data_IF_570184434069
#
_entry.id   IF_570184434069
#
_cell.length_a   1.000
_cell.length_b   1.000
_cell.length_c   1.000
_cell.angle_alpha   90.00
_cell.angle_beta   90.00
_cell.angle_gamma   90.00
#
_symmetry.space_group_name_H-M   'P 1'
#
loop_
_entity.id
_entity.type
_entity.pdbx_description
1 polymer ?
#
# COMPACT_ATOMS: atom_id res chain seq x y z
N UNK A 1 -35.69 -34.76 42.61
CA UNK A 1 -36.50 -33.88 41.85
C UNK A 1 -35.15 -33.10 40.49
N UNK A 2 -34.59 -33.92 40.02
CA UNK A 2 -32.65 -33.03 39.58
C UNK A 2 -33.48 -32.70 38.23
N UNK A 3 -33.10 -31.35 38.11
CA UNK A 3 -33.17 -30.84 36.86
C UNK A 3 -31.77 -31.14 35.76
N UNK A 4 -32.08 -31.60 34.48
CA UNK A 4 -30.98 -31.65 33.78
C UNK A 4 -30.88 -30.22 33.25
N UNK A 5 -30.14 -30.06 33.56
CA UNK A 5 -29.01 -28.64 32.37
C UNK A 5 -29.09 -28.78 30.80
N UNK A 6 -30.40 -28.49 30.24
CA UNK A 6 -30.13 -28.66 28.72
C UNK A 6 -28.53 -27.73 27.97
N UNK A 7 -28.22 -28.60 27.10
CA UNK A 7 -27.13 -28.89 26.72
C UNK A 7 -27.52 -27.80 25.37
N UNK A 8 -26.75 -26.24 25.24
CA UNK A 8 -26.83 -25.55 24.62
C UNK A 8 -25.91 -25.85 23.26
N UNK A 9 -27.00 -26.09 22.39
CA UNK A 9 -25.73 -26.57 21.11
C UNK A 9 -25.42 -25.24 20.63
N UNK A 10 -23.58 -25.75 20.56
CA UNK A 10 -22.75 -25.04 19.97
C UNK A 10 -23.43 -24.69 18.68
N UNK A 11 -22.69 -22.91 18.95
CA UNK A 11 -22.80 -22.63 16.71
C UNK A 11 -22.18 -23.24 16.18
N UNK A 12 -22.99 -23.15 15.08
CA UNK A 12 -22.26 -24.02 13.79
C UNK A 12 -20.84 -23.31 13.35
N UNK A 13 -19.34 -23.94 13.32
CA UNK A 13 -18.53 -23.76 13.08
C UNK A 13 -18.14 -23.25 11.94
N UNK A 14 -17.62 -21.50 12.27
CA UNK A 14 -17.44 -20.82 10.78
C UNK A 14 -16.65 -21.91 10.07
N UNK A 15 -17.40 -22.01 8.84
CA UNK A 15 -16.61 -22.63 7.90
C UNK A 15 -14.87 -21.94 8.00
N UNK A 16 -14.06 -22.97 8.45
CA UNK A 16 -12.74 -22.53 8.50
C UNK A 16 -12.15 -21.87 7.36
N UNK A 17 -10.82 -20.92 7.29
CA UNK A 17 -10.33 -20.58 6.28
C UNK A 17 -9.28 -21.80 5.94
N UNK A 18 -9.94 -21.88 4.95
CA UNK A 18 -8.78 -23.08 3.84
C UNK A 18 -7.32 -21.82 3.88
N UNK A 19 -6.48 -22.62 4.01
CA UNK A 19 -5.24 -21.36 3.37
C UNK A 19 -4.90 -22.09 2.78
N UNK A 20 -5.13 -23.02 1.73
CA UNK A 20 -4.44 -23.43 0.72
C UNK A 20 -5.30 -22.84 -0.38
N UNK A 21 -6.73 -22.87 -0.77
CA UNK A 21 -7.70 -22.16 -0.88
C UNK A 21 -7.34 -20.49 -1.34
N UNK A 22 -6.75 -19.85 -0.55
CA UNK A 22 -6.55 -18.58 -0.07
C UNK A 22 -5.01 -18.55 -1.42
N UNK A 23 -4.04 -19.03 -1.15
CA UNK A 23 -2.46 -19.14 -1.61
C UNK A 23 -2.66 -19.81 -2.45
N UNK A 24 -3.62 -20.64 -3.28
CA UNK A 24 -3.60 -20.63 -4.38
C UNK A 24 -4.16 -19.59 -5.38
N UNK A 25 -5.12 -18.47 -5.13
CA UNK A 25 -5.80 -18.03 -5.44
C UNK A 25 -5.47 -16.95 -6.87
N UNK A 26 -5.87 -17.07 -8.04
CA UNK A 26 -5.19 -16.36 -9.41
C UNK A 26 -6.73 -15.32 -9.16
N UNK A 27 -5.46 -14.21 -9.37
CA UNK A 27 -6.37 -12.63 -9.48
C UNK A 27 -6.42 -12.76 -10.96
N UNK A 28 -7.27 -11.95 -11.24
CA UNK A 28 -7.18 -11.44 -13.10
C UNK A 28 -5.97 -10.46 -13.01
N UNK A 29 -5.56 -10.19 -14.02
CA UNK A 29 -4.22 -8.91 -14.52
C UNK A 29 -5.76 -7.91 -14.86
N UNK A 30 -4.91 -7.05 -14.75
CA UNK A 30 -5.37 -5.48 -14.88
C UNK A 30 -4.67 -4.80 -15.05
N UNK A 31 -5.33 -4.57 -16.72
CA UNK A 31 -4.63 -3.33 -16.90
C UNK A 31 -5.02 -1.93 -17.08
N UNK A 32 -4.32 -0.70 -17.43
CA UNK A 32 -5.07 0.62 -16.85
C UNK A 32 -3.35 1.33 -17.74
N UNK A 33 -4.34 2.53 -18.07
CA UNK A 33 -3.23 3.84 -18.55
C UNK A 33 -3.27 4.65 -17.67
N UNK A 34 -1.79 5.45 -17.28
CA UNK A 34 -1.54 6.93 -16.70
C UNK A 34 -0.83 7.63 -17.56
N UNK A 35 -1.21 8.94 -17.07
CA UNK A 35 -0.10 9.63 -18.16
C UNK A 35 0.16 10.82 -17.28
N UNK A 36 0.82 12.55 -17.63
CA UNK A 36 1.04 13.42 -16.79
C UNK A 36 0.31 14.20 -15.89
N UNK A 37 -0.84 13.83 -16.11
CA UNK A 37 -1.56 14.78 -15.07
C UNK A 37 -1.67 13.68 -13.62
N UNK A 38 -1.79 12.79 -14.29
CA UNK A 38 -1.65 11.53 -12.87
C UNK A 38 -0.83 11.93 -12.32
N UNK A 39 0.21 12.30 -12.58
CA UNK A 39 1.60 11.68 -12.10
C UNK A 39 2.18 13.09 -11.14
N UNK A 40 1.23 14.24 -12.14
CA UNK A 40 1.55 15.60 -11.15
C UNK A 40 0.25 15.62 -10.01
N UNK A 41 -0.76 14.84 -10.24
CA UNK A 41 -2.10 15.21 -9.41
C UNK A 41 -1.14 14.10 -8.08
N UNK A 42 -0.75 13.07 -8.61
CA UNK A 42 0.28 12.35 -7.02
C UNK A 42 1.22 13.06 -6.75
N UNK A 43 1.83 13.95 -7.36
CA UNK A 43 3.43 14.44 -6.86
C UNK A 43 2.58 16.26 -6.34
N UNK A 44 1.18 16.63 -5.85
CA UNK A 44 0.79 17.45 -5.12
C UNK A 44 0.11 16.60 -4.31
N UNK A 45 -0.34 15.65 -4.43
CA UNK A 45 -1.14 14.66 -3.29
C UNK A 45 -0.52 14.32 -2.68
N UNK A 46 1.09 14.15 -2.58
CA UNK A 46 1.82 13.88 -1.22
C UNK A 46 2.54 14.74 -1.16
N UNK A 47 2.34 16.57 -1.22
CA UNK A 47 2.81 17.59 -0.72
C UNK A 47 3.95 18.15 -1.43
N UNK A 48 4.37 17.97 -3.24
CA UNK A 48 5.33 18.39 -3.88
C UNK A 48 4.60 20.15 -3.98
N UNK A 49 5.70 20.75 -3.61
CA UNK A 49 4.72 22.33 -4.24
C UNK A 49 4.29 23.01 -3.07
N UNK A 50 4.20 22.32 -1.84
CA UNK A 50 2.61 22.63 -1.07
C UNK A 50 3.42 23.95 -0.18
N UNK A 51 4.40 23.98 0.24
CA UNK A 51 5.51 24.73 1.12
C UNK A 51 5.68 26.09 0.11
N UNK A 52 6.39 25.92 -1.07
CA UNK A 52 6.76 26.97 -2.01
C UNK A 52 6.09 26.71 -3.31
N UNK A 53 5.42 27.02 -4.17
CA UNK A 53 4.55 26.76 -5.41
C UNK A 53 6.34 27.04 -6.45
N UNK A 54 7.19 28.27 -6.12
CA UNK A 54 8.11 28.60 -6.90
C UNK A 54 9.35 27.82 -6.64
N UNK A 55 9.42 26.79 -6.09
CA UNK A 55 10.53 25.87 -5.66
C UNK A 55 11.31 24.91 -7.12
N UNK A 56 11.51 25.66 -7.91
CA UNK A 56 12.32 24.73 -8.99
C UNK A 56 12.36 23.20 -8.68
N UNK A 57 13.44 22.66 -7.74
CA UNK A 57 13.20 21.45 -7.58
C UNK A 57 12.44 20.56 -7.18
N UNK A 58 11.02 21.17 -6.83
CA UNK A 58 9.41 20.60 -6.62
C UNK A 58 9.04 20.30 -7.43
N UNK A 59 9.21 21.73 -8.86
CA UNK A 59 8.18 22.22 -9.54
C UNK A 59 8.39 20.85 -10.90
N UNK A 60 9.70 20.25 -11.14
CA UNK A 60 9.68 19.62 -12.05
C UNK A 60 9.00 17.98 -11.75
N UNK A 61 8.35 18.00 -10.75
CA UNK A 61 7.73 16.41 -10.05
C UNK A 61 6.10 16.89 -10.87
N UNK A 62 6.03 18.11 -11.23
CA UNK A 62 4.19 18.79 -11.57
C UNK A 62 4.52 19.15 -12.92
N UNK A 63 5.35 20.33 -13.50
CA UNK A 63 5.12 21.02 -14.15
C UNK A 63 6.77 20.69 -15.21
N UNK A 64 7.15 21.07 -16.16
CA UNK A 64 8.75 21.39 -17.02
C UNK A 64 8.56 22.42 -18.08
N UNK A 65 9.59 23.29 -18.20
CA UNK A 65 9.65 24.27 -19.34
C UNK A 65 9.86 23.56 -20.79
N UNK A 66 10.21 22.67 -20.61
CA UNK A 66 10.95 21.67 -22.00
C UNK A 66 9.38 20.66 -22.08
N UNK A 67 8.36 21.28 -21.69
CA UNK A 67 7.03 20.25 -22.26
C UNK A 67 7.06 18.85 -21.22
N UNK A 68 5.17 18.99 -20.55
CA UNK A 68 5.06 18.02 -19.60
C UNK A 68 5.56 16.58 -19.64
N UNK A 69 5.95 15.97 -21.01
CA UNK A 69 6.35 14.22 -20.81
C UNK A 69 7.42 14.40 -20.22
N UNK A 70 8.22 15.55 -19.65
CA UNK A 70 9.64 15.40 -19.39
C UNK A 70 9.48 15.35 -17.78
N UNK A 71 8.05 15.76 -17.21
CA UNK A 71 8.20 15.58 -15.47
C UNK A 71 8.29 14.15 -14.90
N UNK A 72 9.28 14.73 -14.18
CA UNK A 72 9.84 13.43 -13.37
C UNK A 72 8.92 12.80 -12.31
N UNK A 73 8.68 11.32 -12.27
CA UNK A 73 7.98 10.54 -11.55
C UNK A 73 8.56 10.57 -10.24
N UNK A 74 7.81 10.70 -8.88
CA UNK A 74 8.37 10.25 -7.97
C UNK A 74 7.93 8.63 -7.66
N UNK A 75 8.99 8.23 -7.16
CA UNK A 75 9.19 6.63 -7.06
C UNK A 75 7.69 5.95 -6.32
N UNK A 76 7.64 6.63 -5.80
CA UNK A 76 6.40 6.29 -4.55
C UNK A 76 5.43 6.44 -5.80
N UNK A 77 4.87 6.66 -6.63
CA UNK A 77 3.71 6.80 -7.55
C UNK A 77 3.33 5.73 -8.00
N UNK A 78 4.21 4.65 -8.14
CA UNK A 78 4.04 2.91 -8.16
C UNK A 78 3.01 2.15 -7.15
N UNK A 79 3.03 2.79 -6.01
CA UNK A 79 2.09 2.36 -4.84
C UNK A 79 0.77 2.89 -5.28
N UNK A 80 -0.06 3.72 -6.37
CA UNK A 80 -1.12 3.95 -6.38
C UNK A 80 -1.49 2.99 -7.24
N UNK A 81 -0.89 1.98 -8.14
CA UNK A 81 -1.37 1.05 -9.01
C UNK A 81 -2.26 0.30 -8.19
N UNK A 82 -1.97 -0.10 -7.16
CA UNK A 82 -2.70 -1.01 -5.43
C UNK A 82 -4.04 -0.86 -5.91
N UNK A 83 -4.29 0.63 -5.93
CA UNK A 83 -6.28 1.04 -6.48
C UNK A 83 -6.59 1.00 -7.27
N UNK A 84 -5.69 0.93 -8.59
CA UNK A 84 -5.90 0.67 -10.04
C UNK A 84 -7.00 -1.04 -10.78
N UNK A 85 -6.11 -1.79 -9.59
CA UNK A 85 -6.14 -3.12 -9.21
C UNK A 85 -7.79 -3.62 -9.46
N UNK A 86 -8.86 -2.78 -9.50
CA UNK A 86 -9.92 -3.14 -8.76
C UNK A 86 -10.36 -2.56 -7.46
N UNK A 87 -10.96 -3.54 -6.73
CA UNK A 87 -10.72 -3.11 -4.68
C UNK A 87 -9.82 -2.57 -3.98
N UNK A 88 -9.07 -2.21 -4.81
CA UNK A 88 -7.75 -1.90 -3.88
C UNK A 88 -7.49 -2.81 -3.06
N UNK A 89 -6.72 -2.78 -1.90
CA UNK A 89 -6.36 -3.28 -0.72
C UNK A 89 -7.70 -4.40 -0.33
N UNK A 90 -8.77 -3.92 -0.73
CA UNK A 90 -10.14 -4.80 -0.21
C UNK A 90 -10.10 -6.14 -1.02
N UNK A 91 -9.13 -7.11 -1.16
CA UNK A 91 -9.84 -7.98 -1.39
C UNK A 91 -10.90 -9.08 -1.62
N UNK A 92 -11.61 -9.69 -2.91
CA UNK A 92 -12.08 -10.32 -2.80
C UNK A 92 -11.67 -11.94 -2.93
N UNK A 93 -10.88 -12.28 -1.91
CA UNK A 93 -10.43 -13.64 -2.35
C UNK A 93 -11.69 -14.99 -1.51
N UNK A 94 -11.96 -15.81 -2.69
CA UNK A 94 -12.51 -16.86 -1.83
C UNK A 94 -11.99 -17.14 -0.68
N UNK A 95 -13.02 -17.31 0.27
CA UNK A 95 -12.71 -18.57 1.73
C UNK A 95 -12.24 -17.48 2.76
N UNK A 96 -11.51 -16.15 1.97
CA UNK A 96 -11.12 -14.97 3.15
C UNK A 96 -12.45 -14.03 3.78
N UNK A 97 -12.70 -14.36 5.18
CA UNK A 97 -13.74 -13.55 5.45
C UNK A 97 -13.36 -12.35 6.04
N UNK A 98 -13.69 -11.09 6.66
CA UNK A 98 -12.75 -10.71 7.40
C UNK A 98 -13.93 -8.84 7.19
N UNK A 99 -13.78 -7.96 8.31
CA UNK A 99 -14.67 -6.82 8.11
C UNK A 99 -13.68 -5.99 7.84
N UNK A 100 -14.07 -5.37 6.43
CA UNK A 100 -13.18 -3.88 6.00
C UNK A 100 -12.57 -3.10 6.58
N UNK A 101 -13.04 -2.74 7.56
CA UNK A 101 -13.15 -1.64 8.75
C UNK A 101 -11.72 -1.49 9.61
N UNK A 102 -11.75 -3.22 9.73
CA UNK A 102 -10.45 -3.88 10.51
C UNK A 102 -9.59 -4.34 9.88
N UNK A 103 -9.29 -3.49 8.75
CA UNK A 103 -8.23 -3.94 7.86
C UNK A 103 -7.24 -3.24 7.97
N UNK A 104 -5.95 -2.89 8.46
CA UNK A 104 -4.73 -2.08 8.49
C UNK A 104 -3.65 -2.15 6.92
N UNK A 105 -3.42 -1.59 6.65
CA UNK A 105 -2.09 -1.81 5.66
C UNK A 105 -0.98 -1.11 6.76
N UNK A 106 -0.24 -2.28 6.59
CA UNK A 106 0.94 -2.34 8.00
C UNK A 106 2.71 -2.06 7.52
N UNK A 107 2.60 -2.51 6.32
CA UNK A 107 3.95 -2.29 5.47
C UNK A 107 3.94 -2.15 3.94
N UNK A 108 4.28 -1.66 4.02
CA UNK A 108 5.05 -1.46 2.35
C UNK A 108 6.67 -1.48 1.90
N UNK A 109 6.39 -2.96 0.50
CA UNK A 109 7.49 -2.63 -0.29
C UNK A 109 7.46 -2.18 -1.52
N UNK A 110 8.75 -1.43 -2.25
CA UNK A 110 8.58 -1.31 -3.73
C UNK A 110 10.23 -1.30 -4.27
N UNK A 111 10.13 -2.08 -5.49
CA UNK A 111 11.20 -1.90 -6.35
C UNK A 111 10.70 -1.64 -7.50
N UNK A 112 11.88 -0.80 -7.61
CA UNK A 112 12.37 0.29 -8.97
C UNK A 112 13.16 -0.87 -10.10
N UNK A 113 12.11 -1.44 -10.90
CA UNK A 113 13.71 -2.10 -11.42
C UNK A 113 14.04 -1.26 -13.24
N UNK A 114 13.33 -0.08 -13.30
CA UNK A 114 14.07 1.25 -14.56
C UNK A 114 13.31 2.04 -14.16
N UNK A 115 13.61 3.42 -15.12
CA UNK A 115 13.17 4.72 -14.61
C UNK A 115 11.60 4.84 -15.15
N UNK A 116 10.96 5.38 -13.98
CA UNK A 116 9.27 5.49 -14.58
C UNK A 116 8.82 6.45 -15.54
N UNK A 117 8.17 6.03 -16.66
CA UNK A 117 7.60 6.89 -17.45
C UNK A 117 6.67 7.87 -17.11
N UNK A 118 6.64 9.49 -17.58
CA UNK A 118 5.03 9.80 -17.13
C UNK A 118 3.98 9.91 -17.87
N UNK A 119 3.88 9.04 -18.68
CA UNK A 119 3.10 8.29 -19.15
C UNK A 119 3.35 6.91 -19.61
N UNK A 120 2.54 5.61 -19.34
CA UNK A 120 2.27 4.31 -20.27
C UNK A 120 1.00 3.84 -19.73
N UNK A 121 0.82 2.45 -20.67
CA UNK A 121 0.09 1.50 -20.84
C UNK A 121 0.83 0.95 -19.49
N UNK A 122 0.08 0.35 -18.52
CA UNK A 122 0.59 -0.86 -17.54
C UNK A 122 -0.27 -2.25 -17.33
N UNK A 123 0.46 -3.20 -16.96
CA UNK A 123 -0.37 -4.38 -16.23
C UNK A 123 0.11 -4.94 -15.46
N UNK A 124 -0.77 -5.17 -14.36
CA UNK A 124 -0.85 -5.32 -13.10
C UNK A 124 -1.09 -7.36 -12.56
N UNK A 125 0.17 -7.84 -12.70
CA UNK A 125 0.02 -9.26 -11.93
C UNK A 125 -0.09 -9.72 -10.68
N UNK A 126 -1.07 -9.51 -10.12
CA UNK A 126 -1.18 -9.95 -8.19
C UNK A 126 -1.33 -11.62 -7.97
N UNK A 127 -0.39 -11.35 -6.78
CA UNK A 127 -0.46 -12.46 -6.01
C UNK A 127 -0.38 -12.18 -4.90
N UNK A 128 -0.90 -13.76 -3.78
CA UNK A 128 -0.38 -13.82 -2.48
C UNK A 128 0.93 -14.62 -2.37
N UNK A 129 1.24 -13.39 -1.89
CA UNK A 129 3.35 -13.42 -1.48
C UNK A 129 3.59 -14.08 0.28
N UNK A 130 1.90 -13.72 0.65
CA UNK A 130 2.45 -14.50 2.17
C UNK A 130 0.91 -14.61 2.74
N UNK A 131 0.82 -15.46 3.81
CA UNK A 131 -0.24 -15.83 4.83
C UNK A 131 0.50 -16.20 5.51
N UNK A 132 -0.28 -15.51 7.07
CA UNK A 132 0.29 -15.89 8.24
C UNK A 132 -0.87 -15.66 9.43
N UNK A 133 -1.16 -17.00 9.79
CA UNK A 133 -1.70 -16.96 11.14
C UNK A 133 -1.50 -16.03 12.45
N UNK A 134 -1.80 -15.10 12.63
CA UNK A 134 -1.46 -14.60 14.30
C UNK A 134 -2.64 -14.37 15.58
N UNK A 135 -3.00 -15.72 15.04
CA UNK A 135 -4.18 -15.66 16.38
C UNK A 135 -5.45 -15.07 16.46
N UNK A 136 -5.45 -13.92 16.43
CA UNK A 136 -6.71 -13.19 16.34
C UNK A 136 -6.81 -11.93 15.53
N UNK A 137 -5.65 -12.37 14.05
CA UNK A 137 -5.49 -11.30 13.23
C UNK A 137 -4.77 -12.69 11.88
N UNK A 138 -5.06 -12.51 10.28
CA UNK A 138 -4.04 -13.14 9.56
C UNK A 138 -3.86 -11.74 9.05
N UNK A 139 -2.07 -12.21 8.96
CA UNK A 139 -1.68 -11.51 8.41
C UNK A 139 -1.13 -11.55 6.39
N UNK A 140 -1.64 -11.28 5.73
CA UNK A 140 -1.68 -11.06 4.28
C UNK A 140 -0.63 -10.15 3.71
N UNK A 141 -0.31 -11.36 2.19
CA UNK A 141 1.26 -10.19 2.09
C UNK A 141 0.92 -10.13 0.19
N UNK A 142 0.31 -9.03 -0.24
CA UNK A 142 -0.10 -9.31 -1.45
C UNK A 142 1.09 -8.49 -2.26
N UNK A 143 1.63 -9.16 -3.28
CA UNK A 143 2.60 -8.55 -4.34
C UNK A 143 2.06 -8.74 -5.65
N UNK A 144 2.36 -6.73 -5.85
CA UNK A 144 1.98 -6.89 -7.72
C UNK A 144 3.09 -6.56 -8.62
N UNK A 145 3.39 -7.11 -9.39
CA UNK A 145 4.33 -6.91 -10.60
C UNK A 145 3.74 -6.19 -11.69
N UNK A 146 4.18 -5.12 -11.95
CA UNK A 146 3.41 -4.12 -12.46
C UNK A 146 4.67 -4.12 -13.76
N UNK A 147 4.17 -4.46 -15.44
CA UNK A 147 4.46 -4.77 -16.50
C UNK A 147 4.37 -3.62 -17.48
N UNK A 148 5.34 -3.48 -17.95
CA UNK A 148 4.88 -2.19 -19.54
C UNK A 148 4.01 -3.17 -20.26
N UNK A 149 2.94 -2.41 -21.00
CA UNK A 149 2.35 -3.50 -22.21
C UNK A 149 3.02 -3.49 -23.25
N UNK A 150 3.82 -2.35 -23.61
CA UNK A 150 4.43 -2.31 -24.95
C UNK A 150 5.19 -3.31 -25.23
N UNK A 151 6.65 -3.51 -24.37
CA UNK A 151 7.61 -4.45 -24.10
C UNK A 151 7.27 -5.41 -23.23
N UNK A 152 6.13 -5.81 -22.16
CA UNK A 152 6.29 -6.88 -21.19
C UNK A 152 7.23 -6.73 -20.26
N UNK A 153 8.43 -5.51 -20.45
CA UNK A 153 9.26 -5.51 -19.18
C UNK A 153 9.09 -5.12 -17.91
N UNK A 154 9.35 -5.85 -17.35
CA UNK A 154 8.51 -5.14 -15.58
C UNK A 154 9.16 -4.09 -15.00
N UNK A 155 8.35 -2.92 -14.89
CA UNK A 155 8.24 -1.88 -14.44
C UNK A 155 8.76 -1.44 -12.76
N UNK A 156 8.25 -2.51 -12.01
CA UNK A 156 8.16 -2.67 -10.51
C UNK A 156 7.42 -3.63 -9.94
N UNK A 157 7.74 -3.77 -8.33
CA UNK A 157 7.57 -4.51 -7.85
C UNK A 157 6.45 -4.07 -6.81
N UNK A 158 5.55 -4.17 -6.15
CA UNK A 158 4.97 -3.54 -4.80
C UNK A 158 4.54 -4.88 -3.94
N UNK A 159 4.79 -4.96 -2.81
CA UNK A 159 4.36 -5.50 -1.83
C UNK A 159 3.92 -4.91 -0.39
N UNK A 160 2.86 -5.00 -0.52
CA UNK A 160 1.60 -4.94 0.70
C UNK A 160 1.35 -6.03 1.73
N UNK A 161 1.75 -5.05 2.88
CA UNK A 161 1.71 -6.23 4.06
C UNK A 161 -0.06 -5.62 4.78
N UNK A 162 -1.00 -6.49 4.81
CA UNK A 162 -2.32 -6.33 5.63
C UNK A 162 -2.66 -7.13 6.62
N UNK A 163 -3.18 -6.35 7.76
CA UNK A 163 -3.58 -6.72 8.70
C UNK A 163 -4.93 -7.23 9.14
N UNK A 164 -5.45 -8.17 9.00
CA UNK A 164 -7.12 -8.56 8.98
C UNK A 164 -7.17 -8.80 10.24
N UNK A 165 -7.47 -8.02 11.35
CA UNK A 165 -8.49 -8.18 12.45
C UNK A 165 -9.46 -8.95 12.62
N UNK A 166 -9.55 -9.95 13.12
CA UNK A 166 -10.35 -10.52 13.32
C UNK A 166 -10.53 -12.16 12.19
N UNK A 167 -9.56 -12.00 11.55
CA UNK A 167 -9.94 -12.93 10.71
C UNK A 167 -8.39 -14.08 10.58
N UNK A 168 -7.78 -13.83 11.77
CA UNK A 168 -7.12 -15.04 12.52
C UNK A 168 -7.91 -16.71 13.03
N UNK A 169 -6.67 -17.40 13.57
CA UNK A 169 -7.28 -18.50 14.46
C UNK A 169 -7.97 -19.77 13.59
N UNK A 170 -7.13 -19.97 12.27
CA UNK A 170 -7.36 -20.72 11.04
C UNK A 170 -6.33 -21.82 11.12
N UNK A 171 -5.55 -21.86 12.04
CA UNK A 171 -4.77 -22.81 12.01
C UNK A 171 -4.47 -23.29 13.54
N UNK A 172 -3.77 -24.47 13.78
CA UNK A 172 -3.31 -24.93 15.37
C UNK A 172 -2.81 -23.87 16.03
N UNK A 173 -3.20 -23.34 17.07
CA UNK A 173 -2.09 -22.65 18.07
C UNK A 173 -0.97 -22.68 18.57
N UNK A 174 -0.65 -24.15 18.64
CA UNK A 174 0.94 -24.47 18.51
C UNK A 174 1.64 -24.29 17.59
N UNK A 175 1.22 -24.11 16.41
CA UNK A 175 1.88 -24.35 14.82
C UNK A 175 0.61 -23.30 13.93
N UNK A 176 0.97 -22.27 14.24
CA UNK A 176 0.83 -20.96 13.45
C UNK A 176 0.72 -21.62 12.05
N UNK A 177 -0.01 -21.35 11.28
CA UNK A 177 0.30 -21.58 9.29
C UNK A 177 0.84 -20.04 8.71
N UNK A 178 1.72 -20.65 8.30
CA UNK A 178 2.67 -19.69 7.91
C UNK A 178 3.02 -19.96 6.18
N UNK A 179 3.03 -19.08 5.37
CA UNK A 179 3.27 -19.52 4.43
C UNK A 179 3.79 -18.03 3.43
N UNK A 180 5.29 -17.74 2.72
CA UNK A 180 5.91 -17.11 1.76
C UNK A 180 6.55 -17.72 0.78
N UNK A 181 5.96 -16.72 -0.35
CA UNK A 181 6.65 -17.16 -1.77
C UNK A 181 8.97 -16.74 -1.65
N UNK A 182 9.04 -15.61 -0.87
CA UNK A 182 10.16 -15.72 -0.64
C UNK A 182 11.10 -15.63 0.56
N UNK A 183 12.54 -15.43 0.64
CA UNK A 183 12.87 -16.08 1.52
C UNK A 183 12.92 -14.65 2.78
N UNK A 184 12.78 -15.46 4.29
CA UNK A 184 12.44 -14.38 5.51
C UNK A 184 13.28 -13.35 5.68
N UNK A 185 15.04 -13.59 5.40
CA UNK A 185 16.13 -12.39 5.01
C UNK A 185 15.73 -11.34 4.00
N UNK A 186 14.91 -11.12 3.02
CA UNK A 186 14.56 -10.24 2.01
C UNK A 186 14.20 -9.31 3.23
N UNK A 187 13.51 -9.37 3.83
CA UNK A 187 12.71 -8.23 4.74
C UNK A 187 13.85 -7.61 5.86
N UNK A 188 14.65 -7.35 5.58
CA UNK A 188 16.12 -6.79 6.49
C UNK A 188 15.19 -6.10 7.93
N UNK A 189 15.45 -6.06 8.82
CA UNK A 189 15.10 -5.53 10.11
C UNK A 189 16.07 -4.23 10.05
N UNK A 190 15.45 -3.06 9.74
CA UNK A 190 16.17 -1.59 9.64
C UNK A 190 15.82 -1.57 11.05
N UNK A 191 17.53 -1.34 11.58
CA UNK A 191 17.80 -1.10 13.28
C UNK A 191 17.99 0.80 13.10
N UNK A 192 17.54 1.44 13.17
CA UNK A 192 18.20 2.70 13.46
C UNK A 192 19.04 3.06 14.68
N UNK A 193 20.21 3.92 14.12
CA UNK A 193 21.43 3.89 15.30
C UNK A 193 21.21 5.02 16.31
N UNK A 194 21.61 5.06 17.72
CA UNK A 194 20.94 6.12 18.01
C UNK A 194 21.61 7.29 18.23
N UNK A 195 22.06 8.08 17.28
CA UNK A 195 22.52 9.06 16.99
C UNK A 195 21.31 10.00 16.48
N UNK A 196 22.26 11.29 16.51
CA UNK A 196 21.08 12.76 15.58
C UNK A 196 21.49 12.23 14.17
N UNK A 197 19.87 12.45 13.72
CA UNK A 197 19.63 12.12 12.36
C UNK A 197 20.64 12.78 11.56
N UNK A 198 21.27 13.02 10.47
CA UNK A 198 22.13 13.50 9.15
C UNK A 198 21.22 14.83 8.86
N UNK A 199 20.04 14.30 8.24
CA UNK A 199 18.94 15.41 8.18
C UNK A 199 17.38 15.71 8.67
N UNK A 200 16.66 16.64 9.02
CA UNK A 200 15.58 16.35 9.34
C UNK A 200 15.05 17.11 8.85
N UNK A 201 13.55 17.30 8.24
CA UNK A 201 13.07 18.01 7.18
C UNK A 201 11.12 17.56 7.54
N UNK A 202 10.74 18.79 7.63
CA UNK A 202 9.46 18.77 8.32
C UNK A 202 8.76 19.54 6.97
N UNK A 203 7.60 18.67 6.90
CA UNK A 203 6.60 19.28 5.77
C UNK A 203 4.91 18.83 6.68
N UNK A 204 4.28 20.10 6.26
CA UNK A 204 3.31 20.35 6.79
C UNK A 204 2.04 19.44 6.12
N UNK A 205 1.22 18.74 6.59
CA UNK A 205 0.16 18.71 5.37
C UNK A 205 -1.09 20.22 5.51
N UNK A 206 -1.97 20.10 4.29
CA UNK A 206 -3.00 20.47 4.60
C UNK A 206 -4.33 19.79 4.65
N UNK A 207 -5.19 20.64 5.24
CA UNK A 207 -6.44 20.08 6.13
C UNK A 207 -7.16 18.87 4.91
N UNK A 208 -7.21 19.24 3.61
CA UNK A 208 -7.57 18.42 2.43
C UNK A 208 -6.74 17.31 1.98
N UNK A 209 -5.87 17.19 2.63
CA UNK A 209 -4.55 16.45 2.44
C UNK A 209 -5.10 14.89 1.61
N UNK A 210 -6.07 14.55 2.68
CA UNK A 210 -6.17 13.18 2.33
C UNK A 210 -7.63 12.95 1.50
N UNK A 211 -7.94 13.88 1.04
CA UNK A 211 -9.16 14.32 -0.22
C UNK A 211 -8.41 14.34 -1.23
N UNK A 212 -7.21 14.84 -1.33
CA UNK A 212 -6.72 15.58 -2.23
C UNK A 212 -5.38 13.91 -2.90
N UNK A 213 -4.69 13.22 -2.06
CA UNK A 213 -4.62 12.02 -2.25
C UNK A 213 -5.49 11.30 -2.47
N UNK A 214 -6.48 11.12 -2.16
CA UNK A 214 -7.20 9.78 -2.54
C UNK A 214 -7.52 9.78 -4.12
N UNK A 215 -7.60 10.96 -4.84
CA UNK A 215 -7.76 11.33 -6.47
C UNK A 215 -6.72 10.50 -7.22
N UNK A 216 -5.85 10.31 -6.50
CA UNK A 216 -4.68 9.12 -7.05
C UNK A 216 -4.88 7.65 -6.87
N UNK A 217 -5.89 7.60 -6.79
CA UNK A 217 -6.57 6.43 -6.71
C UNK A 217 -6.95 5.57 -5.25
N UNK A 218 -6.69 6.40 -4.40
CA UNK A 218 -6.70 6.02 -2.87
C UNK A 218 -8.30 6.29 -2.18
N UNK A 219 -9.15 5.60 -3.02
CA UNK A 219 -10.60 6.03 -2.27
C UNK A 219 -11.18 4.98 -1.22
N UNK A 220 -10.23 4.36 -0.12
CA UNK A 220 -10.90 4.23 1.14
C UNK A 220 -11.66 4.93 1.87
N UNK A 221 -12.89 4.82 2.20
CA UNK A 221 -13.77 5.33 3.06
C UNK A 221 -13.08 6.23 4.84
N UNK A 222 -12.23 5.25 4.96
CA UNK A 222 -11.68 5.53 6.64
C UNK A 222 -10.84 7.08 6.07
N UNK A 223 -10.44 7.72 4.74
CA UNK A 223 -9.82 8.69 5.00
C UNK A 223 -10.42 10.08 4.22
N UNK A 224 -11.88 9.46 3.93
CA UNK A 224 -12.82 10.61 3.65
C UNK A 224 -14.23 10.76 4.29
N UNK A 225 -14.40 9.67 4.82
CA UNK A 225 -15.79 9.24 5.47
C UNK A 225 -16.14 9.55 7.06
N UNK A 226 -16.44 10.57 7.70
CA UNK A 226 -16.61 10.30 9.04
C UNK A 226 -17.46 9.30 9.52
N UNK A 227 -18.46 9.15 9.19
CA UNK A 227 -18.96 7.94 9.70
C UNK A 227 -18.49 6.84 9.54
N UNK A 228 -18.15 6.16 8.49
CA UNK A 228 -16.94 5.19 8.40
C UNK A 228 -15.65 5.27 9.60
N UNK A 229 -14.87 6.11 9.41
CA UNK A 229 -13.60 6.50 10.12
C UNK A 229 -14.09 6.02 11.60
N UNK A 230 -15.36 6.46 12.38
CA UNK A 230 -15.93 6.31 13.59
C UNK A 230 -16.17 5.18 14.11
N UNK A 231 -16.61 4.38 12.84
CA UNK A 231 -17.35 3.08 12.89
C UNK A 231 -15.86 1.98 12.86
N UNK A 232 -14.70 3.00 12.28
CA UNK A 232 -13.34 1.59 12.35
C UNK A 232 -13.11 2.31 13.71
N UNK A 233 -13.25 3.22 14.43
CA UNK A 233 -12.64 3.61 16.19
C UNK A 233 -11.24 4.75 16.06
N UNK A 234 -11.56 5.48 14.87
CA UNK A 234 -10.61 6.56 14.79
C UNK A 234 -11.86 8.15 15.41
N UNK A 235 -10.95 9.01 15.68
CA UNK A 235 -12.09 10.18 16.23
C UNK A 235 -12.54 10.82 14.81
N UNK A 236 -11.58 10.88 13.43
CA UNK A 236 -11.99 11.57 12.33
C UNK A 236 -11.09 10.65 11.12
N UNK A 237 -11.70 10.91 10.23
CA UNK A 237 -10.64 10.14 8.54
C UNK A 237 -9.13 10.78 9.27
N UNK A 238 -8.15 9.50 8.42
CA UNK A 238 -7.07 9.96 9.25
C UNK A 238 -6.04 10.12 7.62
N UNK A 239 -4.83 10.41 7.25
CA UNK A 239 -4.36 10.48 6.37
C UNK A 239 -3.73 8.64 6.43
N UNK A 240 -3.88 8.94 4.66
CA UNK A 240 -3.46 7.49 3.60
C UNK A 240 -1.79 7.01 4.50
N UNK A 241 -1.29 6.07 5.08
CA UNK A 241 -0.21 5.51 4.91
C UNK A 241 0.41 6.26 4.53
N UNK A 242 0.61 5.33 2.82
CA UNK A 242 0.97 5.56 1.13
C UNK A 242 1.26 7.04 1.45
N UNK A 243 0.07 8.26 1.79
CA UNK A 243 0.47 9.52 1.86
C UNK A 243 1.72 9.90 2.34
N UNK A 244 2.14 9.11 3.63
CA UNK A 244 3.23 10.00 4.38
C UNK A 244 4.00 9.43 3.94
N UNK A 245 4.07 8.22 3.17
CA UNK A 245 5.21 7.55 2.55
C UNK A 245 5.74 8.20 1.24
N UNK A 246 4.75 8.88 0.45
CA UNK A 246 5.32 9.72 -0.53
C UNK A 246 6.18 11.26 -0.28
N UNK A 247 5.30 11.93 1.01
CA UNK A 247 6.19 13.15 1.79
C UNK A 247 7.39 12.70 2.63
N UNK A 248 7.77 11.15 2.76
CA UNK A 248 8.80 10.48 3.53
C UNK A 248 9.79 10.90 2.39
N UNK A 249 9.68 9.93 0.92
CA UNK A 249 10.55 9.65 -0.01
C UNK A 249 11.34 11.05 -0.50
N UNK A 250 9.90 11.93 -0.88
CA UNK A 250 10.11 13.80 -1.42
C UNK A 250 11.26 13.95 -0.31
N UNK A 251 11.29 13.96 0.60
CA UNK A 251 11.83 14.29 1.85
C UNK A 251 13.67 13.74 1.32
N UNK A 252 13.71 12.56 1.48
CA UNK A 252 15.00 11.70 1.15
C UNK A 252 15.45 12.13 0.12
N UNK A 253 14.34 12.22 -1.09
CA UNK A 253 15.45 12.61 -2.49
C UNK A 253 15.88 14.11 -2.18
N UNK A 254 15.13 14.78 -1.57
CA UNK A 254 15.36 16.52 -1.40
C UNK A 254 16.59 16.64 -0.86
N UNK A 255 16.76 15.93 0.19
CA UNK A 255 18.05 15.57 1.39
C UNK A 255 19.32 14.57 1.04
N UNK A 256 18.96 13.69 -0.16
CA UNK A 256 20.19 12.73 -0.12
C UNK A 256 20.04 12.59 -1.89
N UNK A 257 19.43 12.83 -2.96
CA UNK A 257 19.39 12.69 -3.78
C UNK A 257 19.33 13.75 -4.99
N UNK A 258 19.26 15.20 -4.74
CA UNK A 258 19.05 15.70 -5.62
C UNK A 258 17.80 16.51 -6.49
N UNK A 259 16.72 15.63 -5.88
CA UNK A 259 15.71 15.44 -6.27
C UNK A 259 15.60 14.38 -7.49
N UNK A 260 16.47 13.73 -7.27
CA UNK A 260 16.63 12.61 -8.75
C UNK A 260 16.03 10.99 -8.80
N UNK A 261 14.44 11.30 -9.20
CA UNK A 261 13.66 9.86 -8.52
C UNK A 261 14.30 8.63 -8.78
N UNK A 262 15.31 8.66 -10.12
CA UNK A 262 16.27 7.35 -10.64
C UNK A 262 16.82 6.80 -10.00
N UNK A 263 17.35 7.58 -8.77
CA UNK A 263 18.21 7.14 -7.78
C UNK A 263 17.51 6.22 -6.58
N UNK A 264 16.57 6.11 -6.63
CA UNK A 264 15.36 5.47 -5.48
C UNK A 264 15.03 4.05 -6.24
N UNK A 265 16.23 2.72 -5.83
CA UNK A 265 15.67 1.50 -6.22
C UNK A 265 14.55 1.03 -5.52
N UNK A 266 14.98 0.78 -4.20
CA UNK A 266 13.82 0.04 -3.25
C UNK A 266 13.42 1.14 -2.47
N UNK A 267 12.43 0.54 -1.57
CA UNK A 267 11.77 1.68 -0.62
C UNK A 267 11.26 0.46 0.33
N UNK A 268 10.96 0.51 1.54
CA UNK A 268 10.25 -0.19 2.64
C UNK A 268 10.58 0.36 3.90
N UNK A 269 8.83 0.37 4.50
CA UNK A 269 8.24 1.14 5.02
C UNK A 269 6.88 0.21 6.03
N UNK A 270 7.32 0.32 7.30
CA UNK A 270 6.04 -0.25 8.39
C UNK A 270 5.47 1.08 9.18
#
# INVERSE_FOLDING_TARGET
MAMARSASAMPPAVKGIDPAMIVSHKFREVTFGYDERDVALYSLGVGACSADAEDEKELQLVYQRNGQSSIKVLPTFVSSFIFKSGNGLRLDVPGLNYDPKFLLHVQHYIEIYGPIPSRASVANKIKIAGLHDRGKAAVLELEILTCLEVSDDVLCMNRSTICLRGAGGFSNSSQPFSYATYAANEVSNVTFPDSTPSAVYEDCTQNSQALLCSLSGYFDPLHSDPTFAHAAGFSHPILPGLCTLGFAVRAVLRSFCRMEPAAVERISCR
#
